data_IF_397874914641
#
_entry.id   IF_397874914641
#
_cell.length_a   1.000
_cell.length_b   1.000
_cell.length_c   1.000
_cell.angle_alpha   90.00
_cell.angle_beta   90.00
_cell.angle_gamma   90.00
#
_symmetry.space_group_name_H-M   'P 1'
#
loop_
_entity.id
_entity.type
_entity.pdbx_description
1 polymer ?
#
# COMPACT_ATOMS: atom_id res chain seq x y z
N UNK A 1 -54.44 -40.78 40.06
CA UNK A 1 -53.00 -41.28 40.95
C UNK A 1 -53.52 -42.92 41.40
N UNK A 2 -52.21 -43.71 41.45
CA UNK A 2 -51.55 -44.06 42.66
C UNK A 2 -50.02 -44.38 42.68
N UNK A 3 -49.40 -44.61 43.59
CA UNK A 3 -47.55 -44.53 43.96
C UNK A 3 -47.36 -45.09 43.69
N UNK A 4 -45.64 -44.89 42.93
CA UNK A 4 -45.12 -45.80 42.64
C UNK A 4 -44.60 -46.74 43.78
N UNK A 5 -44.39 -47.92 44.40
CA UNK A 5 -43.59 -48.35 45.60
C UNK A 5 -42.37 -48.94 44.14
N UNK A 6 -40.69 -48.51 45.05
CA UNK A 6 -39.55 -48.63 44.42
C UNK A 6 -39.25 -49.86 44.89
N UNK A 7 -38.79 -50.64 43.65
CA UNK A 7 -38.21 -51.51 43.83
C UNK A 7 -36.36 -51.39 44.05
N UNK A 8 -35.90 -51.82 45.20
CA UNK A 8 -34.99 -51.51 45.97
C UNK A 8 -33.45 -51.64 44.84
N UNK A 9 -32.78 -50.40 44.22
CA UNK A 9 -31.72 -50.63 43.74
C UNK A 9 -30.61 -50.64 44.20
N UNK A 10 -30.52 -51.11 45.33
CA UNK A 10 -29.43 -51.69 46.46
C UNK A 10 -28.46 -52.66 45.15
N UNK A 11 -29.12 -53.57 44.91
CA UNK A 11 -28.35 -54.73 44.76
C UNK A 11 -27.91 -54.81 43.30
N UNK A 12 -26.74 -54.04 42.88
CA UNK A 12 -25.88 -53.68 41.68
C UNK A 12 -25.29 -54.70 41.97
N UNK A 13 -25.18 -55.72 41.89
CA UNK A 13 -23.82 -56.35 41.44
C UNK A 13 -22.82 -56.08 40.25
N UNK A 14 -21.67 -55.52 40.69
CA UNK A 14 -20.25 -54.98 39.48
C UNK A 14 -20.36 -56.11 38.70
N UNK A 15 -21.15 -56.67 37.67
CA UNK A 15 -20.78 -57.44 36.17
C UNK A 15 -18.57 -56.68 36.71
N UNK A 16 -18.16 -57.61 36.06
CA UNK A 16 -16.53 -57.38 36.44
C UNK A 16 -16.10 -56.29 35.11
N UNK A 17 -15.68 -54.86 35.40
CA UNK A 17 -14.99 -54.22 33.77
C UNK A 17 -14.40 -54.92 32.81
N UNK A 18 -15.67 -55.62 32.29
CA UNK A 18 -14.68 -55.84 31.11
C UNK A 18 -13.83 -54.37 29.88
N UNK A 19 -12.80 -54.48 30.25
CA UNK A 19 -11.84 -53.20 30.10
C UNK A 19 -12.49 -52.80 28.82
N UNK A 20 -12.93 -51.74 28.67
CA UNK A 20 -14.21 -51.15 27.07
C UNK A 20 -12.70 -50.56 26.33
N UNK A 21 -11.97 -51.60 25.08
CA UNK A 21 -10.71 -52.07 24.71
C UNK A 21 -10.44 -50.06 24.50
N UNK A 22 -9.33 -48.91 24.94
CA UNK A 22 -8.75 -47.93 24.58
C UNK A 22 -9.00 -48.08 22.87
N UNK A 23 -9.84 -47.35 22.66
CA UNK A 23 -10.07 -47.33 21.28
C UNK A 23 -8.25 -46.77 20.35
N UNK A 24 -7.35 -47.88 20.02
CA UNK A 24 -6.32 -47.24 19.32
C UNK A 24 -5.94 -46.17 18.83
N UNK A 25 -5.82 -44.92 18.78
CA UNK A 25 -5.67 -43.96 17.80
C UNK A 25 -4.81 -44.41 17.14
N UNK A 26 -5.74 -44.95 15.66
CA UNK A 26 -5.10 -45.18 14.71
C UNK A 26 -4.64 -43.61 13.83
N UNK A 27 -3.99 -43.69 13.08
CA UNK A 27 -2.78 -42.41 12.62
C UNK A 27 -3.59 -42.55 11.01
N UNK A 28 -4.71 -41.72 10.64
CA UNK A 28 -4.64 -41.67 9.44
C UNK A 28 -3.53 -41.76 8.55
N UNK A 29 -3.97 -42.56 7.17
CA UNK A 29 -2.63 -42.93 6.34
C UNK A 29 -2.75 -41.17 5.11
N UNK A 30 -1.85 -41.22 4.99
CA UNK A 30 -1.99 -40.01 4.44
C UNK A 30 -2.45 -40.03 2.95
N UNK A 31 -3.62 -40.87 2.52
CA UNK A 31 -4.07 -41.15 1.21
C UNK A 31 -5.47 -40.48 1.90
N UNK A 32 -5.88 -40.81 3.25
CA UNK A 32 -7.22 -40.29 4.11
C UNK A 32 -7.22 -38.90 4.64
N UNK A 33 -5.93 -38.77 5.19
CA UNK A 33 -5.95 -37.02 5.49
C UNK A 33 -5.80 -36.27 3.73
N UNK A 34 -5.42 -36.85 2.32
CA UNK A 34 -5.61 -36.20 1.19
C UNK A 34 -7.17 -35.64 0.64
N UNK A 35 -7.63 -37.22 1.29
CA UNK A 35 -9.32 -37.01 0.55
C UNK A 35 -10.01 -36.08 1.70
N UNK A 36 -9.98 -35.72 3.03
CA UNK A 36 -9.85 -35.16 4.03
C UNK A 36 -9.76 -33.89 3.36
N UNK A 37 -8.77 -33.59 3.34
CA UNK A 37 -8.63 -32.10 2.86
C UNK A 37 -9.30 -32.00 1.63
N UNK A 38 -9.29 -32.71 0.22
CA UNK A 38 -10.09 -32.38 -0.39
C UNK A 38 -11.08 -32.13 -0.58
N UNK A 39 -12.27 -32.70 0.79
CA UNK A 39 -13.48 -32.51 1.43
C UNK A 39 -13.97 -31.39 1.75
N UNK A 40 -12.73 -30.85 2.07
CA UNK A 40 -12.78 -29.55 3.39
C UNK A 40 -12.66 -28.03 2.27
N UNK A 41 -12.32 -28.47 1.14
CA UNK A 41 -11.41 -27.76 0.42
C UNK A 41 -12.73 -26.68 -0.82
N UNK A 42 -13.01 -25.60 -1.02
CA UNK A 42 -13.77 -25.40 -1.68
C UNK A 42 -13.47 -25.34 -3.20
N UNK A 43 -14.33 -25.88 -3.83
CA UNK A 43 -13.39 -26.30 -5.34
C UNK A 43 -13.18 -25.72 -6.36
N UNK A 44 -13.21 -24.28 -5.59
CA UNK A 44 -12.65 -22.23 -6.63
C UNK A 44 -11.62 -21.78 -5.42
N UNK A 45 -11.01 -22.68 -4.78
CA UNK A 45 -10.38 -21.44 -3.09
C UNK A 45 -8.96 -21.72 -4.00
N UNK A 46 -8.09 -22.49 -4.41
CA UNK A 46 -7.08 -22.88 -5.34
C UNK A 46 -7.20 -21.32 -6.36
N UNK A 47 -8.09 -21.64 -7.02
CA UNK A 47 -8.07 -20.95 -7.91
C UNK A 47 -8.03 -19.43 -8.03
N UNK A 48 -9.04 -19.36 -6.73
CA UNK A 48 -9.31 -17.52 -5.84
C UNK A 48 -7.47 -17.41 -5.28
N UNK A 49 -6.87 -18.27 -4.87
CA UNK A 49 -5.43 -17.38 -4.27
C UNK A 49 -4.76 -17.27 -5.43
N UNK A 50 -4.81 -17.83 -6.55
CA UNK A 50 -3.67 -18.48 -8.20
C UNK A 50 -4.27 -16.42 -8.50
N UNK A 51 -5.67 -16.16 -8.50
CA UNK A 51 -5.70 -14.88 -9.36
C UNK A 51 -5.39 -14.09 -8.07
N UNK A 52 -6.01 -14.14 -7.52
CA UNK A 52 -4.82 -12.79 -6.31
C UNK A 52 -3.61 -12.61 -5.89
N UNK A 53 -2.85 -13.97 -6.37
CA UNK A 53 -1.37 -13.49 -6.39
C UNK A 53 -0.97 -12.91 -8.14
N UNK A 54 -1.43 -13.23 -9.07
CA UNK A 54 -1.27 -12.64 -10.89
C UNK A 54 -1.80 -11.16 -10.59
N UNK A 55 -2.89 -10.87 -10.15
CA UNK A 55 -2.94 -9.20 -9.60
C UNK A 55 -2.00 -8.90 -8.65
N UNK A 56 -1.48 -8.99 -8.05
CA UNK A 56 -0.14 -8.38 -7.44
C UNK A 56 0.80 -8.81 -8.22
N UNK A 57 0.94 -9.33 -8.65
CA UNK A 57 1.95 -9.72 -9.65
C UNK A 57 2.11 -8.78 -11.22
N UNK A 58 0.98 -8.47 -11.94
CA UNK A 58 0.72 -7.63 -12.45
C UNK A 58 0.82 -5.85 -11.65
N UNK A 59 0.23 -5.79 -10.79
CA UNK A 59 0.17 -4.74 -9.93
C UNK A 59 1.59 -4.07 -9.99
N UNK A 60 2.71 -5.20 -9.59
CA UNK A 60 4.25 -5.18 -9.28
C UNK A 60 4.87 -4.50 -10.56
N UNK A 61 4.26 -5.62 -11.92
CA UNK A 61 5.01 -4.83 -13.22
C UNK A 61 4.36 -3.76 -13.58
N UNK A 62 3.77 -3.35 -13.33
CA UNK A 62 2.92 -1.71 -13.67
C UNK A 62 3.39 -0.79 -13.03
N UNK A 63 3.38 -0.75 -11.56
CA UNK A 63 4.59 -0.22 -11.04
C UNK A 63 5.81 -0.06 -11.53
N UNK A 64 6.50 -0.78 -12.05
CA UNK A 64 7.81 -1.09 -12.12
C UNK A 64 8.08 -0.90 -13.69
N UNK A 65 7.15 -0.72 -14.60
CA UNK A 65 6.80 0.04 -15.63
C UNK A 65 6.97 1.68 -15.79
N UNK A 66 5.99 2.34 -14.50
CA UNK A 66 5.38 3.68 -14.48
C UNK A 66 6.61 3.81 -13.90
N UNK A 67 7.74 3.26 -13.32
CA UNK A 67 8.89 3.26 -13.14
C UNK A 67 8.70 4.88 -11.75
N UNK A 68 7.49 5.01 -11.17
CA UNK A 68 7.75 6.16 -9.94
C UNK A 68 7.64 5.47 -8.96
N UNK A 69 9.10 5.46 -8.82
CA UNK A 69 9.68 5.75 -6.93
C UNK A 69 9.83 6.84 -7.33
N UNK A 70 8.58 7.50 -6.30
CA UNK A 70 9.15 8.80 -6.05
C UNK A 70 10.24 9.34 -5.81
N UNK A 71 10.64 9.74 -6.50
CA UNK A 71 12.00 10.40 -6.11
C UNK A 71 11.54 11.97 -5.31
N UNK A 72 11.67 12.25 -4.47
CA UNK A 72 10.49 13.22 -4.12
C UNK A 72 11.46 14.76 -4.29
N UNK A 73 11.45 14.87 -5.38
CA UNK A 73 12.01 15.86 -6.96
C UNK A 73 11.06 17.37 -6.29
N UNK A 74 10.05 16.62 -5.63
CA UNK A 74 9.11 18.57 -5.38
C UNK A 74 8.55 17.98 -6.27
N UNK A 75 8.31 17.87 -7.98
CA UNK A 75 7.74 18.20 -8.89
C UNK A 75 6.48 17.14 -8.63
N UNK A 76 5.37 17.87 -9.82
CA UNK A 76 4.03 16.92 -10.03
C UNK A 76 4.48 15.87 -10.96
N UNK A 77 3.74 14.95 -11.15
CA UNK A 77 3.31 13.93 -11.65
C UNK A 77 3.44 14.30 -12.85
N UNK A 78 4.39 13.34 -13.71
CA UNK A 78 4.49 13.33 -15.72
C UNK A 78 3.40 13.75 -16.36
N UNK A 79 2.52 12.86 -15.89
CA UNK A 79 0.94 13.04 -16.74
C UNK A 79 0.48 14.60 -16.12
N UNK A 80 0.31 15.52 -15.37
CA UNK A 80 -0.08 16.73 -14.99
C UNK A 80 0.98 17.74 -15.69
N UNK A 81 2.13 17.13 -16.28
CA UNK A 81 2.94 18.60 -17.31
C UNK A 81 2.19 19.22 -18.42
N UNK A 82 1.70 20.37 -18.49
CA UNK A 82 1.81 21.22 -19.50
C UNK A 82 3.12 21.41 -20.50
N UNK A 83 3.57 20.20 -21.30
CA UNK A 83 4.68 20.41 -21.80
C UNK A 83 4.62 21.94 -22.96
N UNK A 84 3.72 21.70 -23.78
CA UNK A 84 3.51 23.05 -24.55
C UNK A 84 3.39 24.04 -24.01
N UNK A 85 2.93 24.63 -22.76
CA UNK A 85 2.94 25.65 -21.90
C UNK A 85 4.45 25.83 -21.53
N UNK A 86 4.76 24.85 -20.74
CA UNK A 86 6.24 24.82 -20.46
C UNK A 86 7.24 25.58 -21.61
N UNK A 87 7.37 25.11 -22.81
CA UNK A 87 8.02 25.64 -24.03
C UNK A 87 7.85 26.89 -24.12
N UNK A 88 6.52 27.63 -24.61
CA UNK A 88 5.97 28.75 -24.45
C UNK A 88 6.83 29.69 -23.53
N UNK A 89 6.71 29.39 -22.21
CA UNK A 89 7.41 29.65 -20.98
C UNK A 89 8.51 30.34 -21.02
N UNK A 90 9.23 28.88 -21.24
CA UNK A 90 10.92 29.04 -21.48
C UNK A 90 11.18 30.16 -23.02
N UNK A 91 10.28 29.93 -24.04
CA UNK A 91 10.79 31.06 -25.45
C UNK A 91 10.32 32.51 -24.98
N UNK A 92 9.43 33.03 -24.12
CA UNK A 92 9.08 34.35 -23.58
C UNK A 92 9.90 34.74 -22.50
N UNK A 93 10.26 33.94 -21.79
CA UNK A 93 10.91 34.33 -20.30
C UNK A 93 12.28 34.46 -20.48
N UNK A 94 13.33 34.86 -20.85
CA UNK A 94 14.53 34.98 -20.84
C UNK A 94 14.94 34.99 -18.57
N UNK A 95 15.37 33.95 -18.63
CA UNK A 95 16.26 33.87 -17.37
C UNK A 95 16.60 35.17 -16.44
N UNK A 96 15.67 35.62 -15.52
CA UNK A 96 15.74 36.98 -15.16
C UNK A 96 16.72 37.13 -13.83
N UNK A 97 17.73 37.98 -13.46
CA UNK A 97 18.37 37.96 -13.06
C UNK A 97 17.58 38.79 -11.45
N UNK A 98 18.00 37.66 -10.46
CA UNK A 98 17.18 38.18 -9.11
C UNK A 98 17.77 39.11 -8.46
N UNK A 99 17.23 40.02 -8.09
CA UNK A 99 17.61 41.91 -7.38
C UNK A 99 16.65 41.60 -5.95
N UNK A 100 16.95 41.95 -5.03
CA UNK A 100 16.24 42.82 -3.97
C UNK A 100 15.81 44.54 -3.89
N UNK A 101 15.11 44.61 -4.02
CA UNK A 101 14.67 46.13 -4.01
C UNK A 101 14.48 46.50 -2.14
N UNK A 102 15.65 47.60 -1.74
CA UNK A 102 15.76 48.15 -0.58
C UNK A 102 15.33 50.01 -0.51
N UNK A 103 14.71 50.25 -1.63
CA UNK A 103 14.43 51.59 -1.57
C UNK A 103 13.50 52.21 -2.75
N UNK A 104 12.07 52.65 -2.69
CA UNK A 104 12.06 52.92 -3.84
C UNK A 104 11.76 54.55 -3.86
N UNK A 105 12.11 54.84 -4.94
CA UNK A 105 12.15 56.47 -5.38
C UNK A 105 11.00 57.15 -6.12
N UNK A 106 9.72 57.53 -5.44
CA UNK A 106 8.66 57.93 -6.83
C UNK A 106 8.81 58.92 -7.01
N UNK A 107 8.92 59.38 -8.43
CA UNK A 107 8.79 60.58 -8.98
C UNK A 107 7.74 61.33 -8.92
N UNK A 108 7.38 62.53 -7.73
CA UNK A 108 6.34 63.16 -8.01
C UNK A 108 5.48 63.13 -9.37
N UNK A 109 6.38 63.81 -9.92
CA UNK A 109 5.33 64.11 -11.52
C UNK A 109 5.18 63.27 -12.36
N UNK A 110 5.66 61.81 -12.31
CA UNK A 110 4.86 60.67 -13.25
C UNK A 110 5.10 59.14 -12.26
N UNK A 111 4.41 58.43 -12.17
CA UNK A 111 3.66 57.64 -11.37
C UNK A 111 4.70 55.95 -11.86
N UNK A 112 4.56 56.01 -12.89
CA UNK A 112 5.33 55.27 -14.28
C UNK A 112 6.68 55.15 -14.06
N UNK A 113 7.62 56.48 -13.92
CA UNK A 113 8.61 56.21 -13.92
C UNK A 113 9.36 56.03 -12.36
N UNK A 114 9.04 55.38 -11.54
CA UNK A 114 9.14 55.01 -10.53
C UNK A 114 11.29 54.54 -10.22
N UNK A 115 11.74 54.78 -9.77
CA UNK A 115 13.39 54.14 -9.49
C UNK A 115 13.25 53.45 -8.37
N UNK A 116 13.80 52.09 -8.47
CA UNK A 116 14.66 51.19 -7.42
C UNK A 116 15.23 51.29 -7.12
N UNK A 117 15.93 51.45 -6.22
CA UNK A 117 17.25 51.12 -5.75
C UNK A 117 17.84 49.72 -5.41
N UNK A 118 17.86 48.71 -6.02
CA UNK A 118 17.98 46.84 -6.43
C UNK A 118 19.72 46.87 -5.09
N UNK A 119 19.68 45.89 -4.70
CA UNK A 119 20.76 45.42 -3.92
C UNK A 119 21.03 44.17 -5.03
N UNK A 120 21.94 43.53 -5.70
CA UNK A 120 22.06 42.22 -6.88
C UNK A 120 22.74 41.14 -5.88
N UNK A 121 22.61 39.97 -6.22
CA UNK A 121 23.64 39.40 -5.39
C UNK A 121 24.06 39.21 -6.70
N UNK A 122 25.45 39.06 -6.50
CA UNK A 122 26.56 38.93 -7.22
C UNK A 122 26.83 37.47 -7.46
N UNK A 123 26.92 37.11 -8.72
CA UNK A 123 27.21 35.79 -9.50
C UNK A 123 29.09 35.64 -9.57
N UNK A 124 29.59 34.89 -8.84
CA UNK A 124 31.19 34.92 -8.87
C UNK A 124 31.32 33.95 -10.42
N UNK A 125 32.48 34.32 -11.27
CA UNK A 125 32.49 33.43 -12.30
C UNK A 125 33.87 31.97 -11.56
N UNK A 126 32.72 30.73 -11.71
CA UNK A 126 33.91 29.93 -11.16
C UNK A 126 34.48 29.67 -12.91
N UNK A 127 36.05 29.86 -13.07
CA UNK A 127 36.71 29.28 -14.17
C UNK A 127 36.49 27.72 -13.75
N UNK A 128 36.47 27.22 -14.90
CA UNK A 128 37.02 25.41 -14.26
C UNK A 128 37.81 25.41 -16.15
N UNK A 129 38.55 24.72 -14.98
CA UNK A 129 39.85 24.03 -15.67
C UNK A 129 39.89 22.82 -17.08
#
# INVERSE_FOLDING_TARGET
MPSATGKDWEKYKKFADEEEDEKKIIPLSEEDIQVLKTYGAAPYAASLKKLEKDIKDLQTKVNEKIGVKESDTGLAPPHLWDVMGDKQRMSEEQPLQVARCTKIIQSADDPEKAKYVINVKQIAKFGWR
#
